data_IF_325035156929
#
_entry.id   IF_325035156929
#
_cell.length_a   1.000
_cell.length_b   1.000
_cell.length_c   1.000
_cell.angle_alpha   90.00
_cell.angle_beta   90.00
_cell.angle_gamma   90.00
#
_symmetry.space_group_name_H-M   'P 1'
#
loop_
_entity.id
_entity.type
_entity.pdbx_description
1 polymer ?
#
# COMPACT_ATOMS: atom_id res chain seq x y z
N UNK A 1 32.28 -10.54 -7.25
CA UNK A 1 31.48 -12.08 -7.51
C UNK A 1 30.84 -12.17 -5.72
N UNK A 2 29.47 -11.15 -5.29
CA UNK A 2 28.83 -11.06 -4.22
C UNK A 2 28.27 -11.86 -3.68
N UNK A 3 28.87 -12.85 -2.64
CA UNK A 3 27.87 -14.50 -1.92
C UNK A 3 26.16 -13.74 -1.72
N UNK A 4 25.76 -14.98 -1.94
CA UNK A 4 24.33 -14.88 -1.56
C UNK A 4 23.97 -14.85 -0.39
N UNK A 5 24.75 -15.07 0.64
CA UNK A 5 24.85 -14.65 1.75
C UNK A 5 24.71 -13.07 2.38
N UNK A 6 25.11 -12.25 1.84
CA UNK A 6 25.23 -10.92 1.73
C UNK A 6 24.00 -10.15 1.41
N UNK A 7 23.17 -10.50 0.67
CA UNK A 7 21.86 -10.18 0.24
C UNK A 7 20.43 -10.76 1.11
N UNK A 8 21.00 -11.91 1.73
CA UNK A 8 19.96 -12.64 2.67
C UNK A 8 19.98 -11.57 4.07
N UNK A 9 21.08 -11.28 4.61
CA UNK A 9 20.90 -10.07 5.41
C UNK A 9 20.70 -9.37 5.53
N UNK A 10 21.00 -8.56 4.34
CA UNK A 10 19.97 -7.24 3.94
C UNK A 10 18.93 -7.58 3.83
N UNK A 11 17.99 -8.71 3.69
CA UNK A 11 16.58 -9.14 3.80
C UNK A 11 16.22 -9.35 4.36
N UNK A 12 16.92 -9.25 5.80
CA UNK A 12 16.73 -9.10 7.34
C UNK A 12 16.20 -8.17 8.14
N UNK A 13 16.40 -7.08 7.63
CA UNK A 13 16.46 -5.73 8.43
C UNK A 13 15.34 -4.96 7.87
N UNK A 14 14.49 -5.33 6.68
CA UNK A 14 12.84 -4.69 6.74
C UNK A 14 11.82 -5.92 6.54
N UNK A 15 10.76 -5.92 6.95
CA UNK A 15 9.77 -6.50 6.99
C UNK A 15 9.21 -7.41 5.84
N UNK A 16 9.67 -8.70 5.55
CA UNK A 16 8.73 -9.84 4.27
C UNK A 16 7.38 -9.30 3.66
N UNK A 17 6.97 -8.02 4.46
CA UNK A 17 5.43 -8.07 4.79
C UNK A 17 4.81 -6.95 4.11
N UNK A 18 3.85 -7.01 3.14
CA UNK A 18 2.99 -5.72 3.18
C UNK A 18 3.05 -4.27 3.70
N UNK A 19 3.19 -3.11 3.16
CA UNK A 19 3.25 -2.01 4.66
C UNK A 19 3.56 -0.41 3.55
N UNK A 20 3.13 0.44 4.36
CA UNK A 20 3.44 1.63 3.56
C UNK A 20 5.22 1.81 3.94
N UNK A 21 5.91 2.96 2.95
CA UNK A 21 7.22 3.34 3.19
C UNK A 21 7.45 5.16 3.13
N UNK A 22 8.57 5.67 3.61
CA UNK A 22 8.77 6.67 3.03
C UNK A 22 10.69 6.38 3.05
N UNK A 23 10.57 6.91 1.56
CA UNK A 23 11.96 7.01 1.07
C UNK A 23 12.68 8.34 0.98
N UNK A 24 13.91 8.56 0.97
CA UNK A 24 14.50 9.83 1.26
C UNK A 24 15.92 9.33 -0.01
N UNK A 25 16.58 10.16 -0.55
CA UNK A 25 17.98 10.27 -1.12
C UNK A 25 18.90 10.90 -0.41
N UNK A 26 20.15 10.19 -1.00
CA UNK A 26 21.61 10.98 -0.95
C UNK A 26 21.91 11.79 -1.78
N UNK A 27 21.61 11.59 -2.92
CA UNK A 27 22.48 11.85 -4.38
C UNK A 27 22.32 13.41 -4.44
N UNK A 28 23.04 14.06 -4.72
CA UNK A 28 23.19 15.56 -4.79
C UNK A 28 22.52 15.57 -6.65
N UNK A 29 23.38 15.00 -7.32
CA UNK A 29 23.11 14.78 -8.65
C UNK A 29 21.38 14.39 -8.89
N UNK A 30 20.64 14.90 -10.08
CA UNK A 30 19.35 13.85 -10.27
C UNK A 30 19.53 12.84 -11.32
N UNK A 31 18.98 11.59 -10.30
CA UNK A 31 18.87 10.27 -11.29
C UNK A 31 17.74 10.14 -11.48
N UNK A 32 17.42 9.44 -12.47
CA UNK A 32 16.03 9.04 -13.14
C UNK A 32 15.74 8.10 -12.38
N UNK A 33 14.22 8.21 -11.96
CA UNK A 33 13.08 7.13 -11.29
C UNK A 33 13.06 5.74 -11.76
N UNK A 34 13.64 5.69 -12.76
CA UNK A 34 13.85 4.18 -13.40
C UNK A 34 15.53 4.35 -14.32
N UNK A 35 15.99 4.45 -13.67
CA UNK A 35 17.73 4.40 -13.87
C UNK A 35 17.75 3.15 -14.16
N UNK A 36 17.53 1.97 -13.78
CA UNK A 36 17.62 0.69 -13.67
C UNK A 36 17.32 0.21 -15.33
N UNK A 37 16.46 1.04 -15.73
CA UNK A 37 15.92 0.74 -17.04
C UNK A 37 16.02 1.76 -18.21
N UNK A 38 17.45 1.39 -18.78
CA UNK A 38 17.99 2.28 -20.17
C UNK A 38 16.90 2.58 -20.95
N UNK A 39 15.88 1.86 -21.35
CA UNK A 39 15.40 2.26 -22.74
C UNK A 39 14.30 3.70 -22.35
N UNK A 40 14.13 3.79 -21.14
CA UNK A 40 13.00 5.19 -20.68
C UNK A 40 13.47 5.36 -19.73
N UNK A 41 14.60 5.65 -19.21
CA UNK A 41 15.38 6.49 -17.69
C UNK A 41 15.43 7.56 -18.66
N UNK A 42 15.72 8.51 -19.41
CA UNK A 42 15.74 9.59 -19.85
C UNK A 42 14.11 10.73 -20.10
N UNK A 43 13.33 9.52 -20.36
CA UNK A 43 11.77 10.18 -20.22
C UNK A 43 11.56 10.20 -19.04
N UNK A 44 11.81 9.84 -18.12
CA UNK A 44 11.12 9.67 -16.96
C UNK A 44 11.53 11.11 -15.79
N UNK A 45 11.18 11.39 -14.91
CA UNK A 45 11.57 12.79 -14.03
C UNK A 45 12.67 11.76 -12.98
N UNK A 46 13.74 13.24 -12.48
CA UNK A 46 14.73 13.02 -12.09
C UNK A 46 14.40 13.17 -10.53
N UNK A 47 15.26 13.01 -10.08
CA UNK A 47 15.15 13.43 -8.44
C UNK A 47 16.49 12.52 -7.75
N UNK A 48 16.84 13.71 -6.37
CA UNK A 48 17.88 13.79 -5.36
C UNK A 48 17.34 13.83 -4.33
N UNK A 49 18.18 14.23 -3.39
CA UNK A 49 18.05 14.52 -2.05
C UNK A 49 16.94 15.38 -1.36
N UNK A 50 16.44 16.32 -2.08
CA UNK A 50 15.58 17.14 -2.19
C UNK A 50 13.96 16.61 -2.64
N UNK A 51 13.83 15.60 -2.91
CA UNK A 51 12.82 14.88 -2.70
C UNK A 51 12.58 13.62 -2.13
N UNK A 52 11.39 13.42 -1.79
CA UNK A 52 11.23 12.27 -0.92
C UNK A 52 9.71 11.35 -1.91
N UNK A 53 9.76 10.21 -1.06
CA UNK A 53 8.64 9.29 -1.72
C UNK A 53 7.95 8.24 -0.91
N UNK A 54 6.18 8.28 -0.80
CA UNK A 54 5.56 7.83 -0.43
C UNK A 54 5.05 6.63 -1.05
N UNK A 55 5.17 5.34 -0.76
CA UNK A 55 4.25 4.69 -1.20
C UNK A 55 4.29 3.21 -0.55
N UNK A 56 3.56 2.09 -1.14
CA UNK A 56 2.87 0.85 -1.22
C UNK A 56 4.24 -0.14 -1.46
N UNK A 57 4.33 -1.04 -0.42
CA UNK A 57 5.37 -2.35 -1.02
C UNK A 57 4.25 -3.86 -0.63
N UNK A 58 4.53 -4.67 -1.44
CA UNK A 58 4.16 -6.28 -0.87
C UNK A 58 4.39 -6.68 0.20
N UNK A 59 5.92 -5.89 -0.56
CA UNK A 59 7.27 -7.25 0.33
C UNK A 59 8.03 -5.31 0.52
N UNK A 60 8.67 -5.23 1.76
CA UNK A 60 9.16 -3.95 2.37
C UNK A 60 10.62 -4.04 1.68
N UNK A 61 10.91 -5.11 2.09
CA UNK A 61 12.35 -5.79 1.97
C UNK A 61 13.03 -5.91 0.18
N UNK A 62 12.15 -6.52 -0.43
CA UNK A 62 12.49 -6.28 -2.04
C UNK A 62 11.90 -4.96 -2.43
N UNK A 63 11.46 -4.08 -1.76
CA UNK A 63 10.75 -2.89 -2.29
C UNK A 63 12.32 -2.07 -1.58
N UNK A 64 12.98 -2.09 -0.63
CA UNK A 64 13.93 -1.38 -0.29
C UNK A 64 15.26 -2.09 -1.55
N UNK A 65 15.64 -3.26 -1.37
CA UNK A 65 16.63 -3.94 -2.75
C UNK A 65 15.85 -2.86 -3.91
N UNK A 66 15.25 -3.10 -4.03
CA UNK A 66 15.24 -2.56 -5.81
C UNK A 66 15.28 -1.15 -5.46
N UNK A 67 14.73 0.54 -5.18
CA UNK A 67 15.23 1.07 -4.49
C UNK A 67 17.07 1.04 -4.53
N UNK A 68 17.51 0.51 -3.45
CA UNK A 68 19.60 0.05 -3.94
C UNK A 68 19.63 -0.13 -5.38
N UNK A 69 19.37 -0.89 -5.97
CA UNK A 69 19.15 -1.20 -7.53
C UNK A 69 19.08 0.03 -8.53
N UNK A 70 18.16 1.12 -8.32
CA UNK A 70 17.60 2.11 -9.40
C UNK A 70 18.81 3.02 -8.75
N UNK A 71 18.93 3.43 -7.26
CA UNK A 71 19.31 4.61 -6.94
C UNK A 71 21.14 4.61 -6.68
N UNK A 72 21.42 3.54 -6.70
CA UNK A 72 22.81 2.78 -5.85
C UNK A 72 22.65 2.49 -4.39
N UNK A 73 22.84 1.97 -3.57
CA UNK A 73 22.95 1.79 -2.59
C UNK A 73 23.58 2.35 -1.16
N UNK A 74 24.42 3.31 -2.09
CA UNK A 74 25.44 4.20 -0.97
C UNK A 74 24.28 5.65 -1.04
N UNK A 75 23.34 5.48 -2.17
CA UNK A 75 22.57 6.70 -2.15
C UNK A 75 21.31 6.23 -1.32
N UNK A 76 20.77 5.18 -1.21
CA UNK A 76 19.32 4.31 0.06
C UNK A 76 20.29 3.10 0.68
N UNK A 77 19.96 3.91 1.76
CA UNK A 77 20.97 2.88 2.83
C UNK A 77 19.51 2.83 4.28
N UNK A 78 19.54 1.94 5.29
CA UNK A 78 18.42 2.01 6.19
C UNK A 78 17.51 3.09 6.88
N UNK A 79 18.14 4.20 7.32
CA UNK A 79 18.20 5.02 8.19
C UNK A 79 17.11 6.51 6.94
N UNK A 80 17.08 5.79 5.15
CA UNK A 80 16.27 7.18 4.33
C UNK A 80 15.56 5.82 3.85
N UNK A 81 15.38 4.86 4.42
CA UNK A 81 13.81 3.83 4.11
C UNK A 81 13.35 3.69 4.97
N UNK A 82 12.33 4.18 5.58
CA UNK A 82 11.63 4.59 6.30
C UNK A 82 10.18 3.88 6.27
N UNK A 83 10.16 2.71 7.08
CA UNK A 83 8.96 1.89 7.20
C UNK A 83 7.92 2.56 8.30
N UNK A 84 6.62 3.09 7.23
CA UNK A 84 5.66 4.16 8.57
C UNK A 84 4.34 2.79 8.92
N UNK A 85 3.82 1.95 7.87
CA UNK A 85 2.91 0.80 8.55
C UNK A 85 3.13 -0.21 7.90
N UNK A 86 3.01 -1.49 8.67
CA UNK A 86 2.90 -3.10 8.08
C UNK A 86 1.56 -3.05 8.13
N UNK A 87 0.98 -3.72 6.50
CA UNK A 87 -0.19 -4.22 6.61
C UNK A 87 -0.51 -5.59 6.63
N UNK A 88 -1.55 -6.06 7.18
CA UNK A 88 -2.05 -7.69 6.95
C UNK A 88 -2.42 -8.25 5.81
N UNK A 89 -2.72 -7.12 4.81
CA UNK A 89 -3.43 -7.42 3.53
C UNK A 89 -3.08 -6.39 2.55
N UNK A 90 -2.65 -6.73 1.19
CA UNK A 90 -2.92 -5.96 -0.04
C UNK A 90 -4.18 -5.17 -0.28
N UNK A 91 -5.24 -5.71 0.24
CA UNK A 91 -6.66 -5.21 -0.11
C UNK A 91 -6.82 -3.80 1.02
N UNK A 92 -6.51 -4.19 2.47
CA UNK A 92 -6.05 -2.87 3.06
C UNK A 92 -5.47 -2.00 2.76
N UNK A 93 -4.12 -2.18 2.26
CA UNK A 93 -3.51 -1.32 1.93
C UNK A 93 -3.85 0.14 0.40
N UNK A 94 -4.50 -0.50 0.00
CA UNK A 94 -4.70 0.33 -1.83
C UNK A 94 -5.16 1.39 -1.20
N UNK A 95 -6.70 1.36 -0.26
CA UNK A 95 -7.26 2.45 0.01
C UNK A 95 -6.73 3.60 1.05
N UNK A 96 -6.08 3.04 1.86
CA UNK A 96 -4.76 3.83 2.31
C UNK A 96 -4.06 4.55 1.34
N UNK A 97 -3.02 3.55 0.52
CA UNK A 97 -2.21 4.49 -0.36
C UNK A 97 -2.66 5.46 -1.09
N UNK A 98 -4.28 5.18 -1.71
CA UNK A 98 -5.11 6.13 -2.33
C UNK A 98 -5.74 7.47 -1.41
N UNK A 99 -5.91 7.79 0.11
CA UNK A 99 -6.32 8.92 0.75
C UNK A 99 -4.73 9.24 0.88
N UNK A 100 -3.56 8.92 1.24
CA UNK A 100 -2.29 8.99 1.32
C UNK A 100 -2.11 10.25 0.06
N UNK A 101 -2.08 9.78 -1.08
CA UNK A 101 -1.67 10.53 -2.23
C UNK A 101 -2.30 11.53 -2.60
N UNK A 102 -3.51 11.10 -2.09
CA UNK A 102 -4.90 12.47 -1.91
C UNK A 102 -4.06 13.51 -1.22
N UNK A 103 -4.18 13.28 0.00
CA UNK A 103 -3.17 14.23 0.87
C UNK A 103 -2.59 14.87 0.56
N UNK A 104 -1.48 14.19 -0.01
CA UNK A 104 -0.04 14.53 -0.98
C UNK A 104 -0.43 15.34 -1.75
N UNK A 105 -0.79 15.49 -2.31
CA UNK A 105 -1.58 15.94 -4.02
C UNK A 105 -0.72 17.42 -4.71
N UNK A 106 -1.39 18.10 -3.14
CA UNK A 106 0.24 19.61 -4.37
C UNK A 106 1.35 19.21 -3.88
N UNK A 107 2.23 18.20 -3.46
CA UNK A 107 3.45 17.93 -3.47
C UNK A 107 4.42 17.27 -4.42
N UNK A 108 3.17 16.70 -5.05
CA UNK A 108 3.70 15.24 -6.12
C UNK A 108 3.97 15.96 -7.46
N UNK A 109 4.96 15.40 -7.72
CA UNK A 109 6.01 15.83 -8.94
C UNK A 109 5.30 15.22 -9.96
N UNK A 110 5.12 16.20 -11.20
CA UNK A 110 3.92 15.47 -12.64
C UNK A 110 5.31 14.91 -12.86
N UNK A 111 5.12 13.94 -14.06
CA UNK A 111 5.84 13.59 -15.07
C UNK A 111 5.93 14.09 -16.05
N UNK A 112 6.22 13.91 -17.66
CA UNK A 112 6.22 14.74 -18.81
C UNK A 112 4.82 14.38 -19.31
N UNK A 113 4.33 13.48 -19.05
CA UNK A 113 2.82 13.16 -19.48
C UNK A 113 1.96 13.56 -18.72
N UNK A 114 2.20 15.09 -17.89
CA UNK A 114 0.83 15.45 -17.00
C UNK A 114 0.66 15.33 -15.44
N UNK A 115 0.66 13.78 -15.47
CA UNK A 115 0.21 12.77 -13.93
C UNK A 115 1.30 13.12 -13.23
N UNK A 116 0.07 13.08 -12.09
CA UNK A 116 0.56 12.90 -10.97
C UNK A 116 1.81 11.86 -10.37
N UNK A 117 3.12 11.79 -10.07
CA UNK A 117 4.01 10.81 -9.38
C UNK A 117 3.75 10.76 -8.30
N UNK A 118 4.40 9.67 -7.50
CA UNK A 118 4.10 9.27 -5.85
C UNK A 118 5.57 9.95 -5.43
N UNK A 119 6.37 10.34 -6.15
CA UNK A 119 7.79 11.59 -5.88
C UNK A 119 6.70 12.90 -5.29
N UNK A 120 8.30 13.29 -4.60
CA UNK A 120 7.58 14.64 -3.61
C UNK A 120 8.15 16.07 -4.00
N UNK A 121 8.45 17.19 -3.79
CA UNK A 121 8.72 17.98 -3.98
C UNK A 121 8.57 18.81 -3.04
N UNK A 122 9.02 19.87 -2.75
CA UNK A 122 8.63 21.06 -1.52
C UNK A 122 7.98 20.98 -0.38
N UNK A 123 8.64 19.43 0.28
CA UNK A 123 8.01 18.95 1.40
C UNK A 123 9.08 18.13 2.07
N UNK A 124 9.62 18.47 3.59
CA UNK A 124 10.26 17.95 4.13
C UNK A 124 9.36 16.57 4.66
N UNK A 125 10.72 15.44 5.06
CA UNK A 125 10.08 13.66 5.37
C UNK A 125 9.40 14.28 6.71
N UNK A 126 9.32 14.98 7.51
CA UNK A 126 8.95 14.72 8.32
C UNK A 126 7.66 15.50 8.57
N UNK A 127 7.33 16.38 7.45
CA UNK A 127 6.02 17.48 7.35
C UNK A 127 5.17 15.87 6.48
N UNK A 128 5.51 15.45 5.63
CA UNK A 128 4.94 13.97 5.30
C UNK A 128 4.75 13.50 6.15
N UNK A 129 5.43 12.56 7.21
CA UNK A 129 5.14 11.73 8.70
C UNK A 129 3.96 12.32 8.80
N UNK A 130 3.77 14.02 9.34
CA UNK A 130 2.45 14.81 9.93
C UNK A 130 1.38 14.91 9.12
N UNK A 131 1.32 14.09 8.10
CA UNK A 131 -0.05 14.25 7.33
C UNK A 131 -0.54 12.49 7.05
N UNK A 132 0.61 11.78 6.92
CA UNK A 132 0.25 10.28 6.75
C UNK A 132 0.09 9.72 7.86
N UNK A 133 0.44 9.87 8.83
CA UNK A 133 0.95 8.99 10.31
C UNK A 133 -0.97 9.35 11.21
N UNK A 134 -1.48 10.58 10.53
CA UNK A 134 -2.69 10.29 11.76
C UNK A 134 -3.87 9.65 10.06
N UNK A 135 -3.44 9.06 8.88
CA UNK A 135 -4.06 8.82 8.12
C UNK A 135 -4.34 7.05 8.75
N UNK A 136 -2.80 6.38 8.72
CA UNK A 136 -2.93 5.23 9.02
C UNK A 136 -3.32 5.03 10.60
N UNK A 137 -3.56 5.99 11.43
CA UNK A 137 -4.06 5.74 13.08
C UNK A 137 -5.67 5.23 12.12
N UNK A 138 -6.24 6.11 11.50
CA UNK A 138 -7.31 6.07 10.97
C UNK A 138 -8.09 4.94 10.86
N UNK A 139 -7.24 4.28 9.69
CA UNK A 139 -7.38 3.20 9.58
C UNK A 139 -7.13 1.87 10.12
N UNK A 140 -6.21 1.41 11.01
CA UNK A 140 -5.65 0.83 12.10
C UNK A 140 -7.13 0.40 13.08
N UNK A 141 -8.16 1.85 13.23
CA UNK A 141 -8.63 1.33 13.98
C UNK A 141 -10.14 1.32 13.81
N UNK A 142 -10.22 1.44 12.17
CA UNK A 142 -11.77 0.76 11.84
C UNK A 142 -11.14 -0.53 11.40
N UNK A 143 -10.22 -1.53 11.53
CA UNK A 143 -9.99 -2.60 11.62
C UNK A 143 -10.30 -3.01 12.35
N UNK A 144 -9.56 -2.61 13.85
CA UNK A 144 -10.49 -3.38 15.21
C UNK A 144 -11.51 -3.04 15.29
N UNK A 145 -12.07 -2.09 14.88
CA UNK A 145 -13.65 -1.71 15.38
C UNK A 145 -14.50 -2.68 14.38
N UNK A 146 -13.94 -3.31 13.29
CA UNK A 146 -14.71 -4.34 11.97
C UNK A 146 -14.74 -5.43 13.53
N UNK A 147 -13.71 -5.75 14.10
CA UNK A 147 -13.45 -7.07 14.14
C UNK A 147 -14.17 -7.45 15.23
N UNK A 148 -14.84 -6.55 16.51
CA UNK A 148 -14.98 -6.58 17.33
C UNK A 148 -16.17 -6.80 17.09
N UNK A 149 -17.09 -5.84 15.95
CA UNK A 149 -18.36 -6.42 15.56
C UNK A 149 -18.62 -7.45 14.94
N UNK A 150 -17.42 -7.85 14.37
CA UNK A 150 -18.10 -9.26 13.72
C UNK A 150 -17.69 -10.81 15.20
N UNK A 151 -17.40 -10.26 15.71
CA UNK A 151 -17.22 -11.48 17.46
C UNK A 151 -18.18 -10.65 18.04
N UNK A 152 -19.32 -10.16 17.88
CA UNK A 152 -20.20 -9.96 18.92
C UNK A 152 -21.47 -10.21 18.04
N UNK A 153 -21.23 -10.40 16.79
CA UNK A 153 -22.34 -10.89 15.96
C UNK A 153 -22.59 -12.28 15.94
N UNK A 154 -21.30 -13.01 15.67
CA UNK A 154 -20.60 -14.64 15.77
C UNK A 154 -21.60 -14.82 17.05
N UNK A 155 -21.60 -14.21 18.44
CA UNK A 155 -22.04 -14.57 19.46
C UNK A 155 -23.52 -14.46 19.59
N UNK A 156 -24.17 -13.55 18.65
CA UNK A 156 -25.89 -13.37 19.05
C UNK A 156 -26.20 -14.37 17.81
N UNK A 157 -25.76 -14.90 16.89
CA UNK A 157 -25.87 -15.87 16.18
C UNK A 157 -26.20 -17.45 17.04
N UNK A 158 -25.47 -17.56 17.67
CA UNK A 158 -25.75 -18.87 18.60
C UNK A 158 -26.90 -19.19 19.37
N UNK A 159 -27.36 -17.59 19.83
CA UNK A 159 -28.57 -17.21 20.41
C UNK A 159 -29.92 -17.56 19.83
N UNK A 160 -30.00 -17.55 18.88
CA UNK A 160 -31.70 -17.37 17.67
C UNK A 160 -31.93 -18.14 16.82
N UNK A 161 -31.94 -19.45 17.22
CA UNK A 161 -32.73 -20.87 16.24
C UNK A 161 -34.53 -20.19 16.90
N UNK A 162 -35.13 -19.59 15.49
CA UNK A 162 -36.06 -19.35 15.92
C UNK A 162 -36.71 -17.65 15.52
N UNK A 163 -37.25 -17.33 14.15
CA UNK A 163 -38.26 -16.79 13.75
C UNK A 163 -38.03 -16.19 12.26
N UNK A 164 -39.17 -17.26 11.52
CA UNK A 164 -39.26 -16.98 10.00
C UNK A 164 -40.46 -14.50 9.94
N UNK A 165 -39.66 -14.53 9.43
CA UNK A 165 -40.62 -13.79 8.31
C UNK A 165 -40.24 -12.08 7.63
N UNK A 166 -40.55 -12.07 6.57
CA UNK A 166 -40.70 -11.25 5.75
C UNK A 166 -40.33 -9.54 5.92
N UNK A 167 -39.58 -9.03 4.54
CA UNK A 167 -39.84 -7.64 4.02
C UNK A 167 -38.75 -6.69 4.70
N UNK A 168 -38.06 -5.77 3.75
CA UNK A 168 -36.87 -5.23 4.37
C UNK A 168 -35.55 -6.18 3.72
N UNK A 169 -35.11 -5.54 2.74
CA UNK A 169 -33.76 -5.57 2.34
C UNK A 169 -32.32 -6.29 3.67
N UNK A 170 -32.56 -7.20 4.24
CA UNK A 170 -31.96 -7.75 5.26
C UNK A 170 -30.07 -7.84 5.01
N UNK A 171 -29.32 -6.97 5.78
CA UNK A 171 -27.99 -7.16 5.25
C UNK A 171 -27.50 -8.25 5.40
N UNK A 172 -28.05 -9.06 6.50
CA UNK A 172 -27.56 -10.17 6.78
C UNK A 172 -27.87 -11.17 5.81
N UNK A 173 -28.67 -11.24 4.99
CA UNK A 173 -29.16 -12.26 4.32
C UNK A 173 -28.04 -11.93 2.87
N UNK A 174 -27.70 -10.72 2.67
CA UNK A 174 -26.55 -10.38 1.31
C UNK A 174 -25.26 -11.06 1.84
N UNK A 175 -24.57 -10.69 3.56
CA UNK A 175 -23.87 -11.67 3.70
C UNK A 175 -23.79 -13.01 3.98
N UNK A 176 -24.94 -13.39 3.76
CA UNK A 176 -25.04 -14.76 3.83
C UNK A 176 -24.70 -15.36 2.54
N UNK A 177 -25.26 -14.94 1.65
CA UNK A 177 -25.23 -15.00 -0.08
C UNK A 177 -23.90 -14.90 -0.38
N UNK A 178 -23.69 -14.04 -0.27
CA UNK A 178 -22.11 -13.56 -0.79
C UNK A 178 -21.13 -14.63 0.36
N UNK A 179 -21.53 -15.43 1.53
CA UNK A 179 -20.63 -16.29 2.27
C UNK A 179 -20.65 -17.97 1.27
N UNK A 180 -22.09 -17.82 0.49
CA UNK A 180 -22.74 -19.10 0.18
C UNK A 180 -21.79 -19.11 -1.13
N UNK A 181 -21.87 -17.87 -1.92
CA UNK A 181 -20.78 -17.95 -3.29
C UNK A 181 -19.58 -18.08 -3.42
N UNK A 182 -19.05 -17.34 -2.01
CA UNK A 182 -17.29 -17.94 -1.59
C UNK A 182 -17.12 -19.08 -1.35
N UNK A 183 -18.12 -20.46 -0.47
CA UNK A 183 -18.03 -21.39 -0.97
C UNK A 183 -17.76 -22.22 -2.11
N UNK A 184 -18.90 -21.79 -2.85
CA UNK A 184 -18.88 -22.44 -3.94
C UNK A 184 -18.00 -21.86 -5.27
N UNK A 185 -16.72 -21.30 -4.60
CA UNK A 185 -15.84 -20.95 -5.50
C UNK A 185 -16.17 -19.77 -6.54
N UNK A 186 -16.92 -18.53 -6.45
CA UNK A 186 -17.20 -17.62 -6.87
C UNK A 186 -16.27 -16.39 -6.56
N UNK A 187 -15.12 -16.09 -7.00
CA UNK A 187 -14.81 -14.62 -7.07
C UNK A 187 -15.00 -13.69 -7.51
N UNK A 188 -14.04 -12.45 -6.73
CA UNK A 188 -14.95 -10.95 -7.23
C UNK A 188 -14.75 -10.83 -8.98
N UNK A 189 -13.92 -11.84 -9.72
CA UNK A 189 -13.26 -11.46 -11.12
C UNK A 189 -14.65 -12.19 -11.92
N UNK A 190 -15.00 -12.95 -11.53
CA UNK A 190 -16.96 -13.68 -11.71
C UNK A 190 -17.55 -12.81 -11.61
N UNK A 191 -18.04 -11.43 -10.72
CA UNK A 191 -19.09 -11.00 -11.04
C UNK A 191 -18.44 -9.80 -11.94
N UNK A 192 -17.15 -9.09 -12.09
CA UNK A 192 -17.33 -8.33 -13.36
C UNK A 192 -17.45 -9.17 -14.42
N UNK A 193 -17.18 -10.33 -14.77
CA UNK A 193 -17.78 -10.81 -16.09
C UNK A 193 -18.84 -10.15 -16.28
N UNK A 194 -20.01 -10.64 -15.04
CA UNK A 194 -21.38 -10.35 -15.22
C UNK A 194 -22.08 -9.29 -15.60
N UNK A 195 -21.00 -8.15 -15.52
CA UNK A 195 -21.60 -6.79 -15.40
C UNK A 195 -21.36 -6.02 -16.59
N UNK A 196 -20.20 -6.21 -17.34
CA UNK A 196 -19.88 -5.93 -18.83
C UNK A 196 -21.03 -6.66 -19.48
N UNK A 197 -22.28 -6.65 -20.06
CA UNK A 197 -22.44 -6.50 -21.26
C UNK A 197 -22.11 -4.99 -21.62
N UNK A 198 -21.52 -5.12 -22.92
CA UNK A 198 -21.36 -4.27 -24.00
C UNK A 198 -20.33 -4.26 -24.62
#
# INVERSE_FOLDING_TARGET
MGSTKDLDELGQMHPQKPGIYLVTLRNSEPISVNADRRRIADRCIKVNKLNCKVGRAVNLAVRFRNYQRTFGSHNVQKDNFEVLDVVESLAAIVPIEKEILSALADYRIRGLNGRLNEWLERIEPQQVKAIVCPILATFRRSDSASEKRKGALVNRQTENRGLESCDGQDPTKTILALNKLKKLGFTYSHFLKVHHFE
#
